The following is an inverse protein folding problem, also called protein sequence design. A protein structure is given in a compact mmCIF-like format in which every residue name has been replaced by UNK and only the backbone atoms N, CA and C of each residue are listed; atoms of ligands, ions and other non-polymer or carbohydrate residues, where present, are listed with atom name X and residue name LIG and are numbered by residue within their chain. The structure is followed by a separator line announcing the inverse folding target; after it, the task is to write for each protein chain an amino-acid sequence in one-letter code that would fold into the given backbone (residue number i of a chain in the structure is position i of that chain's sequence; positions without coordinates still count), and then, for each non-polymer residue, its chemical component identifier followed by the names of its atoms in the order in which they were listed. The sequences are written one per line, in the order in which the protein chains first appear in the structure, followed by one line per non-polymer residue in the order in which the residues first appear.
data_IF_279408024039
#
_entry.id   IF_279408024039
#
_cell.length_a   1.000
_cell.length_b   1.000
_cell.length_c   1.000
_cell.angle_alpha   90.00
_cell.angle_beta   90.00
_cell.angle_gamma   90.00
#
_symmetry.space_group_name_H-M   'P 1'
#
loop_
_entity.id
_entity.type
_entity.pdbx_description
1 polymer ?
#
# COMPACT_ATOMS: atom_id res chain seq x y z
N UNK A 1 -19.02 12.28 18.56
CA UNK A 1 -19.39 13.55 19.51
C UNK A 1 -18.75 14.83 18.34
N UNK A 2 -18.87 15.47 17.58
CA UNK A 2 -18.31 16.32 16.72
C UNK A 2 -18.28 17.60 17.69
N UNK A 3 -17.02 17.95 17.47
CA UNK A 3 -16.26 19.02 17.90
C UNK A 3 -15.27 19.50 16.59
N UNK A 4 -15.51 20.44 15.96
CA UNK A 4 -14.97 21.07 14.72
C UNK A 4 -13.86 22.05 15.23
N UNK A 5 -12.89 21.46 15.20
CA UNK A 5 -11.33 22.18 15.52
C UNK A 5 -9.96 21.33 14.63
N UNK A 6 -9.42 21.61 13.89
CA UNK A 6 -7.97 21.08 14.02
C UNK A 6 -7.06 22.04 14.87
N UNK A 7 -6.94 21.15 15.60
CA UNK A 7 -6.17 21.28 17.16
C UNK A 7 -4.92 21.15 16.47
N UNK A 8 -4.10 22.56 16.29
CA UNK A 8 -2.85 22.41 16.16
C UNK A 8 -2.22 22.93 17.24
N UNK A 9 -1.45 21.86 18.56
CA UNK A 9 -0.73 21.84 19.39
C UNK A 9 0.53 22.26 19.16
N UNK A 10 0.59 23.68 19.06
CA UNK A 10 1.75 24.59 19.28
C UNK A 10 2.01 24.74 20.74
N UNK A 11 3.12 24.67 20.85
CA UNK A 11 3.59 25.61 22.00
C UNK A 11 3.77 26.52 21.63
N UNK A 12 3.87 27.62 22.82
CA UNK A 12 3.76 29.27 22.26
C UNK A 12 5.49 29.75 21.64
N UNK A 13 6.37 28.90 22.03
CA UNK A 13 7.41 28.92 21.35
C UNK A 13 7.36 28.01 20.14
N UNK A 14 8.15 28.32 19.13
CA UNK A 14 7.43 27.48 17.26
C UNK A 14 8.96 26.63 17.60
N UNK A 15 8.83 25.24 18.34
CA UNK A 15 9.87 24.31 18.73
C UNK A 15 9.09 22.78 18.51
N UNK A 16 7.82 22.54 18.42
CA UNK A 16 7.36 21.39 18.16
C UNK A 16 6.25 21.62 17.50
N UNK A 17 5.55 20.36 16.57
CA UNK A 17 4.41 20.79 15.52
C UNK A 17 4.21 18.78 15.52
N UNK A 18 2.72 18.86 15.70
CA UNK A 18 1.97 17.56 15.93
C UNK A 18 0.69 17.66 15.50
N UNK A 19 0.80 16.75 14.16
CA UNK A 19 -0.66 16.80 13.48
C UNK A 19 -1.37 15.56 13.39
N UNK A 20 -2.69 15.32 13.89
CA UNK A 20 -2.72 14.04 14.19
C UNK A 20 -4.19 14.07 13.24
N UNK A 21 -4.89 12.75 12.74
CA UNK A 21 -5.78 12.06 12.36
C UNK A 21 -7.51 12.68 13.43
N UNK A 22 -7.99 13.34 12.70
CA UNK A 22 -9.25 14.12 13.63
C UNK A 22 -10.45 12.80 14.07
N UNK A 23 -10.39 11.85 13.54
CA UNK A 23 -11.39 10.81 13.25
C UNK A 23 -11.11 9.50 14.00
N UNK A 24 -11.10 8.67 14.71
CA UNK A 24 -11.01 7.46 14.85
C UNK A 24 -11.97 6.22 14.33
N UNK A 25 -11.40 6.01 13.47
CA UNK A 25 -12.08 4.29 13.06
C UNK A 25 -11.50 3.28 13.34
N UNK A 26 -12.23 2.82 13.78
CA UNK A 26 -11.90 0.94 14.60
C UNK A 26 -11.51 0.25 13.50
N UNK A 27 -11.71 0.43 11.81
CA UNK A 27 -11.14 -0.24 11.37
C UNK A 27 -9.68 0.44 10.32
N UNK A 28 -9.19 1.21 10.28
CA UNK A 28 -7.95 2.18 10.34
C UNK A 28 -7.22 2.73 11.39
N UNK A 29 -6.07 2.94 10.58
CA UNK A 29 -4.87 3.00 11.33
C UNK A 29 -5.24 4.56 11.91
N UNK A 30 -4.48 4.73 13.26
CA UNK A 30 -4.82 6.46 13.74
C UNK A 30 -3.20 6.86 13.53
N UNK A 31 -3.07 7.90 12.57
CA UNK A 31 -1.78 8.61 12.42
C UNK A 31 -1.45 10.18 12.92
N UNK A 32 -0.30 10.18 13.69
CA UNK A 32 0.26 11.64 14.07
C UNK A 32 1.42 11.49 13.34
N UNK A 33 2.14 13.47 12.80
CA UNK A 33 2.85 13.55 12.47
C UNK A 33 3.21 14.47 13.07
N UNK A 34 4.32 14.85 13.81
CA UNK A 34 5.23 14.90 14.34
C UNK A 34 6.45 15.91 13.41
N UNK A 35 6.69 16.91 13.83
CA UNK A 35 7.87 18.44 13.18
C UNK A 35 8.41 18.53 14.58
N UNK A 36 9.94 18.70 14.37
CA UNK A 36 10.17 19.40 15.37
C UNK A 36 11.73 19.96 14.42
N UNK A 37 11.89 21.33 15.03
CA UNK A 37 13.27 22.22 14.43
C UNK A 37 14.60 22.28 15.79
N UNK A 38 13.69 22.83 17.10
CA UNK A 38 14.91 23.33 18.21
C UNK A 38 14.94 22.13 18.95
N UNK A 39 13.94 21.21 19.08
CA UNK A 39 14.47 20.13 19.88
C UNK A 39 15.44 19.20 19.54
N UNK A 40 16.56 18.54 20.29
CA UNK A 40 17.30 17.69 20.44
C UNK A 40 17.02 16.47 19.79
N UNK A 41 17.21 15.50 19.08
CA UNK A 41 17.25 13.90 18.48
C UNK A 41 16.29 13.24 19.60
N UNK A 42 17.39 13.19 20.91
CA UNK A 42 17.13 12.30 22.23
C UNK A 42 15.87 13.13 22.83
N UNK A 43 15.76 14.21 23.18
CA UNK A 43 14.01 14.61 23.67
C UNK A 43 13.23 14.01 23.13
N UNK A 44 13.47 14.09 21.16
CA UNK A 44 12.05 13.58 20.69
C UNK A 44 11.89 12.31 21.13
N UNK A 45 12.90 11.69 20.35
CA UNK A 45 13.17 9.76 20.59
C UNK A 45 13.08 9.71 22.41
N UNK A 46 12.95 10.29 23.57
CA UNK A 46 12.24 10.09 24.62
C UNK A 46 10.64 10.34 24.74
N UNK A 47 10.70 11.17 24.33
CA UNK A 47 9.55 11.78 24.36
C UNK A 47 8.38 10.75 23.54
N UNK A 48 8.51 9.81 22.39
CA UNK A 48 8.02 8.71 21.49
C UNK A 48 7.75 7.52 22.05
N UNK A 49 9.40 7.67 23.15
CA UNK A 49 9.30 6.25 23.66
C UNK A 49 8.35 6.19 25.29
N UNK A 50 8.33 6.77 25.80
CA UNK A 50 7.20 7.55 26.49
C UNK A 50 5.86 7.28 26.34
N UNK A 51 5.54 7.76 25.01
CA UNK A 51 4.23 7.29 24.22
C UNK A 51 3.89 5.71 24.02
N UNK A 52 5.00 5.09 23.58
CA UNK A 52 4.76 3.95 23.07
C UNK A 52 4.84 2.94 24.51
N UNK A 53 5.23 3.33 25.47
CA UNK A 53 5.11 2.64 26.29
C UNK A 53 3.88 3.04 27.30
N UNK A 54 3.10 4.10 26.84
CA UNK A 54 1.81 4.68 27.57
C UNK A 54 0.70 3.58 26.77
N UNK A 55 0.87 3.56 25.53
CA UNK A 55 0.10 3.17 24.72
C UNK A 55 0.20 1.29 24.66
N UNK A 56 1.47 1.33 25.11
CA UNK A 56 1.52 -0.61 25.23
C UNK A 56 0.72 -1.05 26.73
N UNK A 57 0.55 -0.27 27.24
CA UNK A 57 -0.34 -0.38 28.37
C UNK A 57 -1.29 -0.03 28.33
N UNK A 58 -2.11 0.58 27.48
CA UNK A 58 -3.64 0.74 27.27
C UNK A 58 -3.45 -0.60 26.53
N UNK A 59 -2.88 -1.59 25.83
CA UNK A 59 -3.27 -2.80 24.71
C UNK A 59 -3.06 -1.96 23.75
N UNK A 60 -2.61 -0.59 23.43
CA UNK A 60 -2.80 -0.28 22.27
C UNK A 60 -1.17 -0.44 21.59
N UNK A 61 -0.85 -0.22 19.46
CA UNK A 61 0.38 -0.47 19.40
C UNK A 61 0.57 1.12 18.78
N UNK A 62 1.72 1.51 18.97
CA UNK A 62 2.22 2.43 18.16
C UNK A 62 3.12 2.36 17.57
N UNK A 63 3.59 2.37 16.05
CA UNK A 63 4.99 1.87 15.09
C UNK A 63 5.53 3.13 14.71
N UNK A 64 6.57 3.47 14.17
CA UNK A 64 7.09 4.36 13.33
C UNK A 64 6.65 4.07 11.94
N UNK A 65 6.06 4.98 10.84
CA UNK A 65 6.19 4.71 9.45
C UNK A 65 6.94 5.53 8.55
N UNK A 66 7.44 4.91 7.62
CA UNK A 66 7.82 5.87 6.42
C UNK A 66 7.17 6.54 5.83
N UNK A 67 7.43 8.23 5.57
CA UNK A 67 7.14 8.91 4.86
C UNK A 67 6.56 8.26 3.19
N UNK A 68 7.72 7.60 3.15
CA UNK A 68 7.17 6.65 1.65
C UNK A 68 7.36 5.17 2.46
N UNK A 69 6.27 4.20 2.14
CA UNK A 69 5.83 3.10 2.59
C UNK A 69 6.69 2.11 1.18
N UNK A 70 5.76 2.36 -0.13
CA UNK A 70 5.83 1.88 -1.39
C UNK A 70 7.20 2.75 -1.76
N UNK A 71 8.24 1.68 -2.10
CA UNK A 71 9.25 3.16 -2.64
C UNK A 71 8.97 2.48 -4.33
N UNK A 72 8.07 2.95 -4.95
CA UNK A 72 8.27 2.75 -6.20
C UNK A 72 9.26 3.31 -7.62
N UNK A 73 9.76 2.50 -8.19
CA UNK A 73 11.05 2.94 -8.99
C UNK A 73 10.32 4.06 -9.81
N UNK A 74 8.97 4.23 -9.71
CA UNK A 74 8.98 5.37 -10.98
C UNK A 74 8.85 6.84 -10.05
N UNK A 75 9.26 6.90 -9.07
CA UNK A 75 8.56 7.98 -8.07
C UNK A 75 10.35 8.28 -7.77
N UNK A 76 11.15 9.58 -8.64
CA UNK A 76 12.49 9.98 -8.09
C UNK A 76 12.77 10.13 -6.88
N UNK A 77 11.77 11.07 -6.27
CA UNK A 77 12.02 10.74 -4.59
C UNK A 77 12.22 9.43 -3.80
N UNK A 78 11.43 8.80 -4.35
CA UNK A 78 11.85 7.16 -3.08
C UNK A 78 12.75 6.52 -3.59
N UNK A 79 12.90 5.58 -2.44
CA UNK A 79 14.43 5.78 -1.70
C UNK A 79 15.00 4.06 -3.47
N UNK A 80 16.04 4.29 -3.78
CA UNK A 80 16.23 3.38 -4.91
C UNK A 80 16.76 2.18 -4.59
N UNK A 81 17.21 1.85 -3.36
CA UNK A 81 18.05 0.57 -2.60
C UNK A 81 15.80 -0.10 -1.76
N UNK A 82 15.02 0.30 -2.48
CA UNK A 82 13.98 -0.04 -1.70
C UNK A 82 13.52 -0.90 -2.86
N UNK A 83 12.43 -2.21 -2.93
CA UNK A 83 11.81 -2.75 -3.77
C UNK A 83 10.87 -3.21 -3.65
N UNK A 84 9.82 -2.84 -3.56
CA UNK A 84 8.58 -3.40 -3.33
C UNK A 84 8.02 -4.75 -3.97
N UNK A 85 7.82 -5.57 -3.03
CA UNK A 85 7.63 -7.09 -3.91
C UNK A 85 6.43 -6.94 -4.41
N UNK A 86 6.27 -7.09 -5.84
CA UNK A 86 4.78 -7.73 -6.43
C UNK A 86 4.42 -8.81 -6.12
N UNK A 87 3.28 -8.82 -6.02
CA UNK A 87 2.42 -10.53 -5.79
C UNK A 87 1.30 -10.11 -6.33
N UNK A 88 1.19 -11.20 -7.91
CA UNK A 88 0.42 -11.30 -8.31
C UNK A 88 -0.93 -12.19 -8.11
N UNK A 89 -1.84 -11.41 -8.14
CA UNK A 89 -3.10 -13.16 -8.07
C UNK A 89 -3.65 -13.58 -9.59
N UNK A 90 -3.98 -14.81 -9.07
CA UNK A 90 -4.47 -15.67 -10.44
C UNK A 90 -5.57 -15.13 -10.97
N UNK A 91 -5.64 -15.23 -12.05
CA UNK A 91 -6.83 -14.88 -13.09
C UNK A 91 -7.43 -15.76 -12.71
N UNK A 92 -9.47 -15.29 -13.21
CA UNK A 92 -10.07 -15.88 -13.39
C UNK A 92 -10.57 -16.75 -12.29
N UNK A 93 -10.31 -16.58 -11.05
CA UNK A 93 -10.71 -17.00 -10.08
C UNK A 93 -11.81 -15.82 -9.38
N UNK A 94 -11.08 -15.07 -9.20
CA UNK A 94 -12.54 -13.67 -8.87
C UNK A 94 -12.70 -13.12 -9.47
N UNK A 95 -14.20 -12.64 -9.95
CA UNK A 95 -14.76 -11.92 -10.78
C UNK A 95 -14.37 -10.62 -10.32
N UNK A 96 -14.26 -9.70 -11.50
CA UNK A 96 -13.56 -8.43 -11.80
C UNK A 96 -14.68 -7.01 -10.79
N UNK A 97 -15.84 -7.60 -10.45
CA UNK A 97 -16.84 -7.15 -10.17
C UNK A 97 -17.04 -6.88 -8.66
N UNK A 98 -16.37 -8.34 -7.74
CA UNK A 98 -16.03 -8.76 -6.54
C UNK A 98 -14.63 -8.66 -6.12
N UNK A 99 -13.89 -8.33 -6.83
CA UNK A 99 -12.18 -7.88 -6.40
C UNK A 99 -11.89 -7.53 -5.24
N UNK A 100 -12.96 -5.91 -5.12
CA UNK A 100 -12.54 -4.88 -4.36
C UNK A 100 -12.94 -5.28 -2.58
N UNK A 101 -14.22 -6.18 -2.57
CA UNK A 101 -14.50 -6.09 -1.95
C UNK A 101 -14.40 -7.49 -0.81
N UNK A 102 -13.89 -8.54 -2.13
CA UNK A 102 -12.91 -9.86 -1.68
C UNK A 102 -11.60 -9.87 -1.16
N UNK A 103 -11.10 -8.94 -2.04
CA UNK A 103 -9.40 -8.58 -1.36
C UNK A 103 -9.24 -8.24 -0.27
N UNK A 104 -10.13 -7.05 0.12
CA UNK A 104 -10.64 -6.37 1.41
C UNK A 104 -10.80 -7.36 2.49
N UNK A 105 -11.57 -8.20 2.30
CA UNK A 105 -11.89 -9.28 3.19
C UNK A 105 -10.83 -10.16 3.38
N UNK A 106 -9.97 -10.81 2.65
CA UNK A 106 -8.61 -11.13 2.88
C UNK A 106 -7.91 -10.36 3.58
N UNK A 107 -7.30 -8.83 3.25
CA UNK A 107 -6.28 -8.38 3.81
C UNK A 107 -6.87 -8.29 5.19
N UNK A 108 -8.00 -8.20 5.71
CA UNK A 108 -8.39 -8.17 7.17
C UNK A 108 -8.42 -9.27 7.95
N UNK A 109 -8.17 -10.57 7.36
CA UNK A 109 -8.16 -11.80 7.65
C UNK A 109 -6.60 -11.98 7.84
N UNK A 110 -5.82 -11.44 7.26
CA UNK A 110 -4.68 -11.42 7.46
C UNK A 110 -3.90 -10.30 8.10
N UNK A 111 -4.95 -9.55 8.95
CA UNK A 111 -4.64 -8.53 10.25
C UNK A 111 -4.03 -7.43 9.51
N UNK A 112 -4.49 -6.91 8.14
CA UNK A 112 -4.02 -5.62 7.48
C UNK A 112 -5.27 -4.59 7.95
N UNK A 113 -4.62 -3.35 8.56
CA UNK A 113 -5.84 -2.66 8.34
C UNK A 113 -5.60 -1.25 7.85
N UNK A 114 -6.33 -0.62 7.16
CA UNK A 114 -6.40 0.79 6.10
C UNK A 114 -5.39 2.03 7.16
N UNK A 115 -4.03 2.14 6.14
CA UNK A 115 -3.30 3.45 6.85
C UNK A 115 -3.68 4.41 6.56
N UNK A 116 -5.02 4.96 6.09
CA UNK A 116 -5.74 5.85 5.99
C UNK A 116 -5.21 7.40 4.86
N UNK A 117 -3.77 6.64 4.47
CA UNK A 117 -3.26 7.59 3.59
C UNK A 117 -3.23 6.86 2.07
N UNK A 118 -4.21 6.89 0.84
CA UNK A 118 -3.96 6.69 0.09
C UNK A 118 -2.26 7.58 -0.67
N UNK A 119 -1.66 6.99 -0.29
CA UNK A 119 -0.18 7.92 -1.57
C UNK A 119 -0.65 7.30 -2.62
N UNK A 120 -0.40 8.60 -3.33
CA UNK A 120 -0.59 9.18 -4.77
C UNK A 120 0.48 8.80 -5.16
N UNK A 121 0.46 7.35 -5.99
CA UNK A 121 2.26 7.46 -6.99
C UNK A 121 1.52 8.00 -7.69
N UNK A 122 2.12 9.13 -8.24
CA UNK A 122 1.69 10.46 -10.14
C UNK A 122 2.25 9.13 -10.70
N UNK A 123 1.44 8.62 -11.27
CA UNK A 123 1.62 7.54 -12.71
C UNK A 123 2.09 8.83 -13.91
N UNK A 124 1.83 10.07 -13.65
CA UNK A 124 2.69 10.74 -14.69
C UNK A 124 4.25 10.56 -14.72
N UNK A 125 4.48 9.51 -15.84
CA UNK A 125 5.83 9.80 -16.30
C UNK A 125 6.38 10.95 -16.49
N UNK A 126 7.64 11.87 -16.08
CA UNK A 126 8.17 12.69 -15.96
C UNK A 126 9.22 12.94 -17.68
N UNK A 127 8.64 12.01 -18.58
CA UNK A 127 9.33 11.80 -19.35
C UNK A 127 9.34 12.30 -20.66
N UNK A 128 8.03 13.10 -20.97
CA UNK A 128 7.19 13.77 -22.23
C UNK A 128 7.29 15.21 -21.61
N UNK A 129 7.79 15.63 -20.84
CA UNK A 129 7.88 17.40 -20.77
C UNK A 129 9.27 18.14 -20.43
N UNK A 130 10.70 18.12 -21.10
CA UNK A 130 11.04 19.69 -21.48
C UNK A 130 12.37 18.22 -22.51
N UNK A 131 12.18 19.42 -23.77
CA UNK A 131 13.85 19.92 -24.24
C UNK A 131 13.96 18.48 -25.17
N UNK A 132 13.93 18.85 -26.42
CA UNK A 132 14.51 18.19 -27.39
C UNK A 132 15.85 17.52 -27.17
N UNK A 133 16.06 15.98 -27.27
CA UNK A 133 17.13 16.07 -28.46
C UNK A 133 17.34 14.71 -29.04
N UNK A 134 17.56 14.70 -30.20
CA UNK A 134 17.72 13.01 -30.79
C UNK A 134 19.48 12.47 -30.20
N UNK A 135 19.03 11.60 -29.57
CA UNK A 135 19.95 10.54 -29.65
C UNK A 135 19.58 9.98 -27.90
N UNK A 136 18.32 9.05 -28.08
CA UNK A 136 18.32 8.16 -26.71
C UNK A 136 17.27 6.98 -26.78
N UNK A 137 17.48 5.88 -28.33
CA UNK A 137 16.92 5.17 -28.88
C UNK A 137 18.17 3.38 -29.01
N UNK A 138 19.36 4.21 -28.16
CA UNK A 138 20.47 2.77 -27.83
C UNK A 138 20.41 2.97 -26.58
N UNK A 139 19.79 1.83 -25.71
CA UNK A 139 20.39 0.80 -25.12
C UNK A 139 19.20 -0.21 -24.45
N UNK A 140 18.74 -1.13 -25.09
CA UNK A 140 17.98 -1.85 -24.88
C UNK A 140 18.27 -3.45 -25.76
N UNK A 141 19.23 -3.76 -26.58
CA UNK A 141 19.53 -5.18 -26.74
C UNK A 141 20.41 -5.56 -26.35
N UNK A 142 20.47 -6.77 -25.14
CA UNK A 142 21.29 -7.59 -25.36
C UNK A 142 21.28 -8.59 -26.20
N UNK A 143 22.94 -9.31 -26.84
CA UNK A 143 21.96 -10.33 -28.41
C UNK A 143 22.24 -11.75 -28.64
N UNK A 144 21.55 -12.23 -29.42
CA UNK A 144 21.57 -13.45 -29.82
C UNK A 144 20.88 -13.44 -31.31
N UNK A 145 21.26 -14.10 -32.12
CA UNK A 145 21.05 -14.38 -33.49
C UNK A 145 20.42 -15.12 -34.22
N UNK A 146 19.56 -14.75 -35.36
CA UNK A 146 19.72 -15.09 -36.76
C UNK A 146 18.71 -14.49 -37.64
N UNK A 147 19.13 -13.24 -38.95
CA UNK A 147 18.45 -13.60 -40.30
C UNK A 147 17.10 -12.63 -40.03
N UNK A 148 17.68 -11.66 -41.11
CA UNK A 148 17.03 -11.16 -42.39
C UNK A 148 16.03 -10.18 -42.50
N UNK A 149 16.30 -9.08 -43.30
CA UNK A 149 15.72 -8.20 -43.24
C UNK A 149 15.08 -7.90 -44.86
N UNK A 150 13.81 -7.81 -44.85
CA UNK A 150 13.27 -7.48 -46.20
C UNK A 150 11.95 -7.47 -46.08
N UNK A 151 11.05 -5.94 -46.55
CA UNK A 151 9.85 -5.94 -46.73
C UNK A 151 8.66 -6.28 -46.29
N UNK A 152 7.50 -5.73 -45.13
CA UNK A 152 6.94 -4.34 -46.19
C UNK A 152 6.25 -3.54 -45.41
N UNK A 153 5.42 -2.16 -45.72
CA UNK A 153 5.43 -0.98 -45.81
C UNK A 153 3.91 -0.94 -45.21
N UNK A 154 3.88 -0.19 -44.37
CA UNK A 154 2.25 0.19 -43.92
C UNK A 154 1.52 -0.66 -43.63
N UNK A 155 0.77 -0.40 -41.88
CA UNK A 155 -0.12 0.10 -41.15
C UNK A 155 0.41 0.74 -39.79
N UNK A 156 0.48 2.08 -39.78
CA UNK A 156 0.27 2.70 -38.64
C UNK A 156 -1.20 2.60 -38.50
N UNK A 157 -1.79 1.73 -37.40
CA UNK A 157 -2.72 2.31 -36.77
C UNK A 157 -2.48 2.80 -35.35
N UNK A 158 -2.41 4.17 -35.45
CA UNK A 158 -2.27 4.94 -34.03
C UNK A 158 -3.11 3.85 -32.86
N UNK A 159 -2.65 3.30 -32.20
CA UNK A 159 -3.08 2.79 -30.82
C UNK A 159 -2.74 4.13 -30.08
N UNK A 160 -3.92 4.78 -29.95
CA UNK A 160 -3.95 5.55 -28.50
C UNK A 160 -3.84 4.94 -27.11
N UNK A 161 -2.67 4.75 -26.68
CA UNK A 161 -2.01 4.50 -25.66
C UNK A 161 -3.01 5.35 -24.24
N UNK A 162 -4.65 4.35 -24.14
CA UNK A 162 -5.26 4.95 -23.07
C UNK A 162 -4.30 5.07 -21.51
N UNK A 163 -4.06 5.82 -21.31
CA UNK A 163 -3.67 5.84 -19.77
C UNK A 163 -4.49 4.86 -19.03
N UNK A 164 -4.14 3.97 -18.04
CA UNK A 164 -5.17 3.28 -17.38
C UNK A 164 -5.03 3.67 -15.95
N UNK A 165 -6.46 4.27 -15.93
CA UNK A 165 -6.90 4.49 -14.46
C UNK A 165 -6.48 3.22 -13.55
N UNK A 166 -5.76 3.07 -12.28
CA UNK A 166 -5.57 2.31 -11.60
C UNK A 166 -5.50 2.67 -10.43
N UNK A 167 -6.27 2.08 -9.81
CA UNK A 167 -6.77 2.45 -8.33
C UNK A 167 -5.95 1.31 -7.00
N UNK A 168 -5.29 2.35 -6.72
CA UNK A 168 -4.35 1.73 -5.20
C UNK A 168 -5.20 1.96 -3.74
N UNK A 169 -4.71 0.97 -3.18
CA UNK A 169 -5.50 1.22 -1.72
C UNK A 169 -4.02 0.60 -0.96
N UNK A 170 -3.92 1.14 0.31
CA UNK A 170 -2.94 0.83 1.20
C UNK A 170 -3.23 0.63 2.59
N UNK A 171 -1.87 0.03 2.99
CA UNK A 171 -2.95 -1.05 4.32
C UNK A 171 -0.97 -1.32 5.51
N UNK A 172 -1.56 -1.35 6.92
CA UNK A 172 -0.38 -1.42 7.20
C UNK A 172 -0.53 -2.67 8.42
N UNK A 173 -0.19 -3.92 8.54
CA UNK A 173 -0.15 -5.26 9.29
C UNK A 173 -0.22 -4.48 11.16
N UNK A 174 -1.77 -4.93 11.40
CA UNK A 174 -1.55 -4.84 13.33
C UNK A 174 -0.27 -5.23 13.96
N UNK A 175 0.79 -5.52 13.35
CA UNK A 175 2.01 -5.82 13.87
C UNK A 175 3.31 -5.14 13.35
N UNK A 176 2.59 -3.97 13.15
CA UNK A 176 3.50 -3.03 12.51
C UNK A 176 4.57 -2.96 11.09
N UNK A 177 4.81 -4.43 11.27
CA UNK A 177 6.52 -4.43 10.48
C UNK A 177 5.93 -4.80 8.96
N UNK A 178 4.60 -4.52 8.50
CA UNK A 178 4.42 -4.85 6.96
C UNK A 178 3.67 -3.80 6.65
N UNK A 179 3.96 -3.79 5.12
CA UNK A 179 2.67 -2.93 4.32
C UNK A 179 2.47 -3.51 3.21
N UNK A 180 1.05 -3.30 2.49
CA UNK A 180 0.46 -4.25 1.49
C UNK A 180 -0.06 -3.07 0.72
N UNK A 181 -0.18 -2.63 -0.67
CA UNK A 181 -0.79 -2.14 -1.50
C UNK A 181 -2.05 -3.10 -2.51
N UNK A 182 -3.57 -2.58 -2.56
CA UNK A 182 -4.16 -3.33 -3.26
C UNK A 182 -4.35 -2.18 -4.25
N UNK A 183 -3.71 -2.94 -5.45
CA UNK A 183 -3.92 -2.51 -7.13
C UNK A 183 -4.95 -3.09 -7.67
N UNK A 184 -6.22 -2.35 -7.91
CA UNK A 184 -6.93 -2.59 -9.03
C UNK A 184 -7.09 -1.90 -10.42
N UNK A 185 -6.94 -2.73 -11.75
CA UNK A 185 -7.38 -2.05 -12.58
C UNK A 185 -8.97 -1.79 -12.54
N UNK A 186 -9.27 -0.79 -13.75
CA UNK A 186 -10.73 -0.58 -14.32
C UNK A 186 -11.11 -1.96 -15.45
N UNK A 187 -9.75 -2.31 -16.05
CA UNK A 187 -9.94 -3.02 -16.89
C UNK A 187 -10.46 -4.60 -16.70
N UNK A 188 -11.33 -5.70 -16.84
CA UNK A 188 -11.10 -6.76 -16.21
C UNK A 188 -10.44 -7.55 -17.07
N UNK A 189 -9.94 -7.29 -18.05
CA UNK A 189 -8.66 -8.22 -18.55
C UNK A 189 -7.44 -7.95 -18.21
N UNK A 190 -7.09 -7.32 -17.16
CA UNK A 190 -5.95 -7.32 -16.32
C UNK A 190 -6.22 -7.54 -14.49
N UNK A 191 -6.01 -8.47 -14.35
CA UNK A 191 -6.33 -9.19 -12.59
C UNK A 191 -5.69 -8.40 -11.72
N UNK A 192 -5.32 -8.05 -10.73
CA UNK A 192 -5.11 -7.39 -9.65
C UNK A 192 -4.51 -8.11 -8.96
N UNK A 193 -3.56 -7.02 -8.28
CA UNK A 193 -2.14 -7.40 -7.87
C UNK A 193 -1.54 -6.55 -6.41
N UNK A 194 -0.62 -7.35 -6.00
CA UNK A 194 -0.29 -6.54 -4.55
C UNK A 194 0.97 -5.72 -4.42
N UNK A 195 1.34 -4.65 -4.22
CA UNK A 195 3.02 -4.88 -3.15
C UNK A 195 2.95 -4.73 -2.12
N UNK A 196 4.19 -5.14 -1.64
CA UNK A 196 4.28 -6.06 -0.25
C UNK A 196 5.66 -4.89 -0.09
N UNK A 197 5.53 -4.28 0.93
CA UNK A 197 7.07 -3.44 1.66
C UNK A 197 6.99 -3.97 2.97
N UNK A 198 8.19 -4.08 3.48
CA UNK A 198 8.97 -3.88 4.87
C UNK A 198 8.99 -2.80 5.72
N UNK A 199 8.55 -2.50 7.24
CA UNK A 199 8.30 -1.51 7.79
C UNK A 199 10.05 -1.32 8.60
N UNK A 200 11.47 -0.58 7.44
CA UNK A 200 12.57 -0.38 8.11
C UNK A 200 13.05 0.33 8.61
N UNK A 201 11.67 1.09 9.64
CA UNK A 201 11.71 2.22 10.74
C UNK A 201 11.08 0.96 11.91
N UNK A 202 10.96 -0.20 11.20
CA UNK A 202 10.59 -1.02 12.73
C UNK A 202 11.98 -1.61 13.56
N UNK A 203 12.83 -0.65 14.55
CA UNK A 203 13.88 -1.28 15.47
C UNK A 203 13.32 -2.37 15.92
N UNK A 204 14.30 -2.96 16.76
CA UNK A 204 14.24 -4.02 17.44
C UNK A 204 13.15 -3.81 18.95
N UNK A 205 13.26 -2.32 19.15
CA UNK A 205 12.59 -1.27 20.42
C UNK A 205 11.32 -1.21 19.99
N UNK A 206 10.82 -1.57 19.58
CA UNK A 206 9.01 -1.29 18.87
C UNK A 206 8.22 -2.74 18.29
N UNK A 207 9.72 -4.00 18.06
CA UNK A 207 9.42 -5.24 17.74
C UNK A 207 8.87 -5.94 18.76
N UNK A 208 7.47 -5.77 18.93
CA UNK A 208 6.99 -6.55 20.22
C UNK A 208 6.94 -8.21 19.92
N UNK A 209 5.58 -8.79 19.30
CA UNK A 209 5.65 -9.66 18.63
C UNK A 209 6.38 -10.23 16.84
N UNK A 210 6.20 -9.24 16.50
CA UNK A 210 6.65 -9.17 15.38
C UNK A 210 8.22 -9.55 14.34
N UNK A 211 8.20 -10.84 14.71
CA UNK A 211 10.04 -11.44 14.59
C UNK A 211 9.76 -11.45 12.81
N UNK A 212 11.06 -11.43 12.11
CA UNK A 212 11.03 -11.76 10.96
C UNK A 212 10.80 -12.74 10.49
N UNK A 213 10.80 -13.80 11.17
CA UNK A 213 10.29 -14.95 10.99
C UNK A 213 8.58 -14.96 10.75
N UNK A 214 7.99 -14.66 11.27
CA UNK A 214 6.72 -14.10 11.40
C UNK A 214 6.45 -13.35 9.81
N UNK A 215 7.21 -12.30 9.73
CA UNK A 215 7.06 -11.52 8.61
C UNK A 215 7.38 -12.36 7.32
N UNK A 216 8.37 -13.15 7.47
CA UNK A 216 8.70 -14.03 5.98
C UNK A 216 7.45 -15.54 6.29
N UNK A 217 7.05 -15.85 6.77
CA UNK A 217 5.88 -16.74 7.06
C UNK A 217 4.67 -16.10 6.48
N UNK A 218 4.15 -14.93 6.94
CA UNK A 218 2.74 -14.33 6.67
C UNK A 218 3.02 -13.93 4.82
N UNK A 219 4.11 -13.61 4.56
CA UNK A 219 4.28 -13.08 3.23
C UNK A 219 4.18 -14.60 2.38
N UNK A 220 4.90 -15.77 2.36
CA UNK A 220 4.95 -16.82 1.84
C UNK A 220 3.51 -17.57 1.82
N UNK A 221 2.81 -17.51 3.12
CA UNK A 221 1.18 -17.72 3.36
C UNK A 221 -0.02 -17.05 2.49
N UNK A 222 0.47 -15.49 2.02
CA UNK A 222 -0.46 -14.53 1.45
C UNK A 222 -0.10 -15.03 -0.18
N UNK A 223 1.29 -15.24 -0.58
CA UNK A 223 1.56 -15.76 -1.52
C UNK A 223 0.94 -17.15 -2.25
N UNK A 224 0.64 -17.91 -1.59
CA UNK A 224 -0.06 -19.28 -1.55
C UNK A 224 -1.06 -18.88 -1.55
N UNK A 225 -2.23 -18.20 -1.02
CA UNK A 225 -3.60 -17.54 -1.49
C UNK A 225 -3.67 -17.14 -2.29
N UNK A 226 -2.77 -16.10 -2.60
CA UNK A 226 -2.64 -15.13 -4.31
C UNK A 226 -2.78 -16.28 -5.72
N UNK A 227 -1.87 -17.31 -5.35
CA UNK A 227 -1.70 -18.23 -6.41
C UNK A 227 -2.77 -19.29 -6.70
N UNK A 228 -3.77 -19.31 -5.74
CA UNK A 228 -4.52 -19.97 -5.38
C UNK A 228 -3.93 -21.75 -5.48
N UNK A 229 -3.08 -22.01 -4.59
CA UNK A 229 -2.48 -23.14 -3.75
C UNK A 229 -3.71 -23.91 -3.47
N UNK A 230 -3.46 -25.43 -3.96
CA UNK A 230 -4.56 -26.10 -3.08
C UNK A 230 -5.77 -25.98 -3.17
N UNK A 231 -6.19 -24.80 -4.29
CA UNK A 231 -7.43 -23.97 -4.03
C UNK A 231 -8.48 -23.33 -2.83
N UNK A 232 -7.36 -22.56 -2.36
CA UNK A 232 -7.24 -22.13 -1.23
C UNK A 232 -8.18 -20.79 -1.52
N UNK A 233 -7.72 -20.05 -2.10
CA UNK A 233 -8.68 -18.70 -2.46
C UNK A 233 -10.11 -19.23 -3.50
N UNK A 234 -10.19 -20.30 -3.89
CA UNK A 234 -11.35 -20.28 -4.97
C UNK A 234 -12.36 -20.64 -3.70
N UNK A 235 -11.79 -21.75 -2.49
CA UNK A 235 -12.63 -22.21 -1.53
C UNK A 235 -13.39 -21.14 -0.51
N UNK A 236 -12.21 -19.92 -0.79
CA UNK A 236 -12.52 -18.75 0.34
C UNK A 236 -13.58 -17.34 -0.74
N UNK A 237 -13.44 -18.03 -1.88
CA UNK A 237 -14.44 -16.88 -2.68
C UNK A 237 -15.76 -17.97 -2.77
N UNK A 238 -15.73 -18.69 -2.85
CA UNK A 238 -17.09 -19.78 -2.73
C UNK A 238 -17.60 -19.30 -1.39
N UNK A 239 -16.81 -19.13 -0.40
CA UNK A 239 -17.43 -19.27 1.02
C UNK A 239 -17.98 -17.57 0.75
N UNK A 240 -17.16 -16.60 0.41
CA UNK A 240 -17.51 -15.28 0.30
C UNK A 240 -19.13 -15.13 -0.42
N UNK A 241 -19.46 -15.78 -1.18
CA UNK A 241 -20.53 -15.73 -2.53
C UNK A 241 -21.89 -16.32 -1.50
N UNK A 242 -21.85 -17.52 -0.74
CA UNK A 242 -22.25 -17.63 0.06
C UNK A 242 -22.91 -17.16 1.07
N UNK A 243 -21.91 -16.73 2.00
CA UNK A 243 -21.56 -15.62 3.43
C UNK A 243 -23.25 -14.45 2.63
N UNK A 244 -22.58 -13.73 1.27
CA UNK A 244 -23.28 -12.75 0.56
C UNK A 244 -24.83 -13.35 0.18
N UNK A 245 -24.73 -13.93 -0.15
CA UNK A 245 -26.62 -14.92 -0.24
C UNK A 245 -27.27 -14.59 1.07
N UNK A 246 -26.78 -15.17 1.95
CA UNK A 246 -26.83 -15.38 3.14
C UNK A 246 -27.60 -14.25 3.98
N UNK A 247 -27.14 -12.61 3.39
CA UNK A 247 -27.24 -11.51 3.67
C UNK A 247 -26.96 -11.14 5.50
N UNK A 248 -25.47 -11.94 5.55
CA UNK A 248 -24.82 -12.34 6.35
C UNK A 248 -23.70 -10.99 6.03
N UNK A 249 -24.05 -9.43 5.24
CA UNK A 249 -23.01 -9.07 5.60
C UNK A 249 -22.40 -8.50 7.13
N UNK A 250 -21.75 -8.50 7.48
CA UNK A 250 -20.84 -7.91 8.33
C UNK A 250 -21.18 -6.74 7.88
N UNK A 251 -21.78 -5.82 9.14
CA UNK A 251 -21.94 -4.61 8.70
C UNK A 251 -20.78 -4.05 8.46
N UNK A 252 -20.86 -3.43 7.38
CA UNK A 252 -19.53 -2.71 7.03
C UNK A 252 -19.05 -1.57 7.60
N UNK A 253 -18.64 -1.58 8.54
CA UNK A 253 -17.97 0.26 9.55
C UNK A 253 -16.69 0.24 8.24
N UNK A 254 -17.21 1.82 8.17
CA UNK A 254 -18.11 2.70 8.71
C UNK A 254 -19.22 2.80 7.89
N UNK A 255 -20.39 3.17 8.68
CA UNK A 255 -21.63 3.98 7.56
C UNK A 255 -21.04 4.56 6.69
N UNK A 256 -21.11 4.66 5.46
CA UNK A 256 -21.62 5.88 4.42
C UNK A 256 -22.73 6.67 4.61
N UNK A 257 -21.71 7.80 5.33
CA UNK A 257 -22.43 9.14 5.38
C UNK A 257 -22.71 9.67 4.01
N UNK A 258 -24.12 9.62 3.89
CA UNK A 258 -24.54 10.32 2.43
C UNK A 258 -23.94 12.03 2.74
N UNK A 259 -23.42 12.44 1.80
CA UNK A 259 -23.70 14.04 1.49
C UNK A 259 -24.76 15.03 2.42
#
# INVERSE_FOLDING_TARGET
MMVEYKDTICSEDETECITYDHWFYPDTAFRFTMKWVMATGQTVADTVLSWFNKASKQGMSLYPVPEDPFALAQDTHSNPLRCPIRIQMVDGVVAHEDEQEFLLKILFRFGFIDIGCNVKHDFTSPRTESSGSDHAKCLMISPSPTTDFSSIIDNHEDEEEHEEVTKSMNYIHQAGGMFISLVLSENSQRPPFFYWAWNHMMSNRYRGQCSEKFQDFLLSEFRNVCSDKDGVLTNLYADFLQERQLGKRRAATPPIFLE
#
